data_IF_624654453615
#
_entry.id   IF_624654453615
#
_cell.length_a   1.000
_cell.length_b   1.000
_cell.length_c   1.000
_cell.angle_alpha   90.00
_cell.angle_beta   90.00
_cell.angle_gamma   90.00
#
_symmetry.space_group_name_H-M   'P 1'
#
loop_
_entity.id
_entity.type
_entity.pdbx_description
1 polymer ?
#
# COMPACT_ATOMS: atom_id res chain seq x y z
N UNK A 1 -14.58 -17.49 -39.23
CA UNK A 1 -16.30 -17.12 -39.32
C UNK A 1 -16.70 -18.51 -38.02
N UNK A 2 -16.31 -19.51 -37.61
CA UNK A 2 -16.74 -20.12 -36.43
C UNK A 2 -17.05 -19.52 -35.00
N UNK A 3 -16.48 -18.21 -34.74
CA UNK A 3 -17.07 -17.49 -33.56
C UNK A 3 -18.67 -16.07 -33.52
N UNK A 4 -18.98 -16.58 -34.41
CA UNK A 4 -20.26 -15.63 -34.21
C UNK A 4 -21.24 -16.45 -34.82
N UNK A 5 -22.50 -16.31 -33.90
CA UNK A 5 -24.14 -17.29 -34.53
C UNK A 5 -24.97 -16.03 -34.51
N UNK A 6 -25.51 -15.75 -35.04
CA UNK A 6 -26.86 -15.19 -34.97
C UNK A 6 -28.05 -15.40 -34.34
N UNK A 7 -28.94 -15.04 -33.18
CA UNK A 7 -29.66 -16.07 -32.62
C UNK A 7 -31.35 -15.90 -33.44
N UNK A 8 -31.52 -16.95 -33.62
CA UNK A 8 -33.04 -16.96 -34.41
C UNK A 8 -34.25 -16.01 -34.14
N UNK A 9 -34.08 -16.06 -32.73
CA UNK A 9 -35.19 -15.08 -31.48
C UNK A 9 -35.19 -13.71 -31.59
N UNK A 10 -33.76 -13.73 -30.60
CA UNK A 10 -33.70 -11.99 -30.97
C UNK A 10 -33.08 -11.24 -31.43
N UNK A 11 -32.43 -12.04 -32.98
CA UNK A 11 -31.62 -11.65 -34.06
C UNK A 11 -30.43 -11.14 -33.34
N UNK A 12 -29.77 -10.74 -32.29
CA UNK A 12 -28.67 -10.72 -32.26
C UNK A 12 -27.44 -11.14 -32.66
N UNK A 13 -26.34 -10.85 -32.69
CA UNK A 13 -24.97 -11.50 -33.25
C UNK A 13 -24.56 -11.86 -31.73
N UNK A 14 -24.08 -13.86 -31.55
CA UNK A 14 -23.60 -14.22 -30.75
C UNK A 14 -22.50 -14.60 -30.78
N UNK A 15 -21.20 -14.34 -29.94
CA UNK A 15 -19.79 -13.90 -29.72
C UNK A 15 -19.52 -15.82 -29.38
N UNK A 16 -19.78 -17.26 -29.79
CA UNK A 16 -19.53 -18.12 -29.27
C UNK A 16 -18.42 -18.40 -28.31
N UNK A 17 -17.04 -18.13 -28.94
CA UNK A 17 -16.09 -18.22 -28.70
C UNK A 17 -15.29 -17.35 -27.42
N UNK A 18 -16.28 -16.38 -26.89
CA UNK A 18 -16.02 -15.68 -25.76
C UNK A 18 -16.85 -16.29 -24.58
N UNK A 19 -17.66 -17.21 -25.26
CA UNK A 19 -18.70 -17.24 -23.67
C UNK A 19 -18.46 -18.97 -23.34
N UNK A 20 -18.69 -18.86 -21.88
CA UNK A 20 -19.01 -20.14 -21.02
C UNK A 20 -19.53 -20.60 -21.31
N UNK A 21 -21.40 -20.08 -21.54
CA UNK A 21 -22.53 -20.58 -21.47
C UNK A 21 -23.07 -20.25 -22.65
N UNK A 22 -24.61 -21.13 -22.88
CA UNK A 22 -25.49 -21.24 -23.77
C UNK A 22 -26.00 -19.30 -23.63
N UNK A 23 -26.03 -19.38 -25.15
CA UNK A 23 -27.15 -17.54 -25.10
C UNK A 23 -28.61 -17.70 -24.35
N UNK A 24 -28.94 -16.42 -24.04
CA UNK A 24 -30.34 -16.53 -23.46
C UNK A 24 -30.28 -15.41 -23.99
N UNK A 25 -31.47 -15.34 -24.46
CA UNK A 25 -32.23 -13.81 -24.93
C UNK A 25 -32.38 -12.86 -24.14
N UNK A 26 -31.69 -11.65 -23.96
CA UNK A 26 -32.18 -10.50 -22.88
C UNK A 26 -30.72 -9.88 -22.02
N UNK A 27 -29.90 -11.57 -22.03
CA UNK A 27 -28.72 -11.08 -21.62
C UNK A 27 -27.78 -9.94 -21.70
N UNK A 28 -26.97 -9.16 -20.84
CA UNK A 28 -25.85 -8.05 -21.26
C UNK A 28 -24.39 -8.89 -20.69
N UNK A 29 -23.45 -8.30 -21.30
CA UNK A 29 -22.07 -8.55 -20.74
C UNK A 29 -21.96 -7.39 -19.33
N UNK A 30 -21.90 -8.17 -18.16
CA UNK A 30 -21.66 -7.49 -17.14
C UNK A 30 -19.95 -7.88 -16.87
N UNK A 31 -19.06 -6.05 -16.87
CA UNK A 31 -17.74 -6.07 -16.89
C UNK A 31 -17.36 -6.33 -15.39
N UNK A 32 -17.98 -6.39 -14.54
CA UNK A 32 -17.66 -6.84 -12.82
C UNK A 32 -17.59 -8.54 -12.55
N UNK A 33 -18.96 -8.80 -13.03
CA UNK A 33 -18.99 -10.42 -13.31
C UNK A 33 -18.38 -10.60 -14.28
N UNK A 34 -17.51 -10.39 -15.54
CA UNK A 34 -17.11 -11.00 -16.85
C UNK A 34 -17.98 -12.13 -17.30
N UNK A 35 -18.89 -12.02 -17.07
CA UNK A 35 -20.48 -13.09 -17.80
C UNK A 35 -20.97 -12.09 -18.44
N UNK A 36 -22.34 -13.12 -19.08
CA UNK A 36 -23.49 -12.69 -19.59
C UNK A 36 -24.38 -12.77 -18.56
N UNK A 37 -25.11 -11.75 -17.97
CA UNK A 37 -26.25 -11.93 -16.97
C UNK A 37 -27.51 -10.87 -17.10
N UNK A 38 -28.68 -11.38 -17.25
CA UNK A 38 -29.51 -10.59 -17.27
C UNK A 38 -29.51 -9.11 -16.73
N UNK A 39 -30.19 -8.39 -17.59
CA UNK A 39 -30.66 -6.78 -17.51
C UNK A 39 -30.71 -6.49 -16.01
N UNK A 40 -31.52 -6.85 -15.43
CA UNK A 40 -31.65 -6.92 -14.19
C UNK A 40 -31.05 -7.64 -12.74
N UNK A 41 -30.18 -8.01 -13.42
CA UNK A 41 -29.01 -8.98 -12.22
C UNK A 41 -28.66 -7.82 -11.16
N UNK A 42 -28.21 -8.52 -10.12
CA UNK A 42 -27.90 -8.02 -8.73
C UNK A 42 -26.69 -8.04 -9.42
N UNK A 43 -25.42 -6.79 -9.33
CA UNK A 43 -23.55 -7.25 -9.58
C UNK A 43 -23.60 -7.23 -8.48
N UNK A 44 -23.34 -7.80 -7.28
CA UNK A 44 -22.54 -8.65 -6.20
C UNK A 44 -21.24 -8.10 -6.58
N UNK A 45 -20.52 -7.67 -5.60
CA UNK A 45 -18.89 -7.40 -5.41
C UNK A 45 -18.05 -8.92 -5.60
N UNK A 46 -17.49 -9.60 -6.34
CA UNK A 46 -16.44 -10.33 -6.15
C UNK A 46 -15.74 -10.72 -5.58
N UNK A 47 -15.52 -11.77 -5.17
CA UNK A 47 -14.56 -11.82 -3.32
C UNK A 47 -13.48 -11.73 -4.80
N UNK A 48 -12.28 -11.19 -4.61
CA UNK A 48 -10.80 -11.00 -5.48
C UNK A 48 -10.13 -12.13 -4.96
N UNK A 49 -10.36 -12.97 -6.15
CA UNK A 49 -9.41 -14.26 -6.35
C UNK A 49 -7.98 -13.87 -6.92
N UNK A 50 -7.53 -12.57 -7.05
CA UNK A 50 -6.38 -12.27 -7.92
C UNK A 50 -5.39 -12.55 -6.80
N UNK A 51 -3.92 -13.02 -7.15
CA UNK A 51 -3.02 -12.89 -6.63
C UNK A 51 -2.46 -11.44 -6.65
N UNK A 52 -1.77 -10.69 -5.62
CA UNK A 52 -1.53 -9.50 -5.50
C UNK A 52 -0.47 -9.89 -6.10
N UNK A 53 0.07 -8.48 -7.05
CA UNK A 53 1.05 -8.07 -7.66
C UNK A 53 2.21 -7.56 -7.17
N UNK A 54 3.00 -8.49 -6.75
CA UNK A 54 4.36 -8.00 -5.70
C UNK A 54 5.35 -7.90 -6.43
N UNK A 55 5.16 -8.61 -7.41
CA UNK A 55 6.98 -8.75 -8.63
C UNK A 55 7.55 -7.05 -8.23
N UNK A 56 8.75 -7.39 -8.51
CA UNK A 56 9.39 -6.17 -8.78
C UNK A 56 8.85 -5.06 -7.39
N UNK A 57 8.08 -5.14 -6.35
CA UNK A 57 8.03 -4.36 -5.32
C UNK A 57 9.23 -4.55 -4.00
N UNK A 58 9.35 -3.56 -3.52
CA UNK A 58 10.14 -3.20 -2.51
C UNK A 58 9.12 -2.81 -1.67
N UNK A 59 8.50 -3.57 -0.28
CA UNK A 59 8.30 -2.30 1.17
C UNK A 59 8.79 -2.38 2.22
N UNK A 60 9.03 -0.97 2.17
CA UNK A 60 9.61 -0.49 3.95
C UNK A 60 8.70 -0.36 5.07
N UNK A 61 8.50 -0.95 6.35
CA UNK A 61 7.55 -0.60 7.02
C UNK A 61 8.19 0.01 8.33
N UNK A 62 7.81 0.75 8.54
CA UNK A 62 8.67 2.16 10.00
C UNK A 62 7.74 2.70 11.06
N UNK A 63 8.77 2.76 11.53
CA UNK A 63 7.87 3.98 12.53
C UNK A 63 9.07 4.32 13.31
N UNK A 64 8.74 6.37 13.55
CA UNK A 64 9.12 7.01 14.30
C UNK A 64 9.25 7.27 15.69
N UNK A 65 10.55 7.42 16.95
CA UNK A 65 9.72 7.84 17.80
C UNK A 65 10.28 9.54 18.03
N UNK A 66 9.31 10.07 18.52
CA UNK A 66 9.77 11.53 18.78
C UNK A 66 9.36 12.24 20.48
N UNK A 67 10.69 13.07 20.66
CA UNK A 67 10.46 13.65 21.47
C UNK A 67 9.92 14.98 21.82
N UNK A 68 9.42 15.66 22.80
CA UNK A 68 8.90 17.19 22.68
C UNK A 68 9.12 18.04 24.00
N UNK A 69 10.43 17.79 24.01
CA UNK A 69 11.52 18.53 24.95
C UNK A 69 11.79 19.78 25.14
N UNK A 70 11.95 20.83 23.33
CA UNK A 70 12.52 21.31 23.13
C UNK A 70 11.04 22.40 22.89
N UNK A 71 11.09 24.07 23.64
CA UNK A 71 10.13 24.59 23.11
C UNK A 71 10.38 25.23 21.63
N UNK A 72 9.50 25.30 21.28
CA UNK A 72 9.84 26.40 19.94
C UNK A 72 8.92 27.77 19.75
N UNK A 73 7.51 28.07 20.93
CA UNK A 73 7.26 28.93 21.30
C UNK A 73 6.96 29.12 22.50
N UNK A 74 6.73 30.02 23.25
CA UNK A 74 5.90 29.75 25.02
C UNK A 74 4.99 28.81 25.12
N UNK A 75 4.24 28.91 23.77
CA UNK A 75 3.06 28.00 24.23
C UNK A 75 3.27 26.36 23.35
N UNK A 76 3.91 26.67 22.05
CA UNK A 76 4.31 25.49 21.69
C UNK A 76 5.23 24.86 21.77
N UNK A 77 5.69 23.41 21.89
CA UNK A 77 6.85 22.47 21.52
C UNK A 77 7.19 21.92 20.64
N UNK A 78 8.26 21.70 19.78
CA UNK A 78 8.81 21.14 18.89
C UNK A 78 8.96 19.82 18.85
N UNK A 79 8.77 18.97 18.11
CA UNK A 79 8.48 17.70 17.54
C UNK A 79 9.85 17.20 17.18
N UNK A 80 11.10 16.74 17.67
CA UNK A 80 12.00 16.30 17.17
C UNK A 80 12.40 14.54 17.13
N UNK A 81 11.98 14.30 16.14
CA UNK A 81 12.49 12.80 15.70
C UNK A 81 13.78 12.08 16.36
N UNK A 82 13.82 11.20 16.80
CA UNK A 82 14.78 10.96 18.00
C UNK A 82 15.44 9.22 17.52
N UNK A 83 14.45 8.44 16.83
CA UNK A 83 14.62 7.25 16.14
C UNK A 83 13.78 6.71 15.00
N UNK A 84 13.92 6.31 14.36
CA UNK A 84 13.57 5.65 12.80
C UNK A 84 13.98 4.30 13.10
N UNK A 85 13.16 3.42 12.95
CA UNK A 85 13.11 1.68 12.98
C UNK A 85 12.80 1.36 11.46
N UNK A 86 13.31 0.89 10.39
CA UNK A 86 12.50 0.08 9.32
C UNK A 86 12.55 -0.73 9.37
N UNK A 87 12.02 -1.71 8.57
CA UNK A 87 11.71 -3.26 8.08
C UNK A 87 11.23 -3.61 6.83
N UNK A 88 12.58 -3.79 5.92
CA UNK A 88 12.36 -4.27 4.39
C UNK A 88 12.18 -5.34 4.52
N UNK A 89 10.81 -5.71 3.14
CA UNK A 89 10.55 -7.01 2.41
C UNK A 89 10.12 -6.50 0.94
N UNK A 90 11.68 -6.86 0.36
CA UNK A 90 10.92 -7.34 -1.61
C UNK A 90 9.72 -8.19 -1.59
N UNK A 91 9.67 -8.60 -2.90
CA UNK A 91 9.08 -9.32 -3.51
C UNK A 91 9.27 -11.27 -3.14
N UNK A 92 10.34 -11.12 -3.25
CA UNK A 92 11.30 -12.69 -3.09
C UNK A 92 11.25 -13.05 -1.51
N UNK A 93 11.29 -11.36 -0.48
CA UNK A 93 11.13 -11.86 0.80
C UNK A 93 10.25 -12.58 1.37
N UNK A 94 9.25 -11.41 0.86
CA UNK A 94 7.52 -12.09 1.36
C UNK A 94 7.16 -13.58 0.97
N UNK A 95 7.78 -14.39 0.28
CA UNK A 95 7.37 -15.75 -0.19
C UNK A 95 8.76 -16.64 0.32
N UNK A 96 10.19 -16.01 0.98
CA UNK A 96 10.69 -16.60 1.39
C UNK A 96 11.98 -15.99 2.52
N UNK A 97 11.78 -16.70 3.61
CA UNK A 97 12.95 -16.60 4.55
C UNK A 97 14.22 -15.71 4.23
N UNK A 98 15.09 -16.44 3.04
CA UNK A 98 16.48 -16.03 2.75
C UNK A 98 15.66 -14.96 1.63
N UNK A 99 16.87 -14.00 1.60
CA UNK A 99 17.01 -13.02 0.47
C UNK A 99 18.27 -12.36 0.19
N UNK A 100 19.20 -12.73 -0.93
CA UNK A 100 20.32 -12.25 -1.31
C UNK A 100 20.33 -10.52 -1.20
N UNK A 101 18.90 -10.11 -1.68
CA UNK A 101 19.31 -8.57 -1.70
C UNK A 101 18.52 -8.24 -0.94
N UNK A 102 17.82 -8.15 0.03
CA UNK A 102 17.55 -7.36 1.66
C UNK A 102 18.40 -7.81 2.28
N UNK A 103 19.63 -8.02 2.25
CA UNK A 103 20.37 -8.43 3.21
C UNK A 103 19.65 -8.41 4.65
N UNK A 104 20.45 -7.07 5.25
CA UNK A 104 19.56 -7.01 6.81
C UNK A 104 18.16 -6.59 6.12
N UNK A 105 17.45 -7.34 6.85
CA UNK A 105 15.67 -6.54 7.13
C UNK A 105 15.92 -5.14 7.93
N UNK A 106 16.37 -5.59 8.68
CA UNK A 106 16.14 -4.17 10.26
C UNK A 106 17.30 -3.11 9.54
N UNK A 107 16.38 -1.98 9.41
CA UNK A 107 17.25 -0.61 9.54
C UNK A 107 16.94 0.34 10.98
N UNK A 108 18.12 0.75 11.30
CA UNK A 108 18.01 1.41 12.64
C UNK A 108 18.63 2.61 12.50
N UNK A 109 17.84 3.86 12.37
CA UNK A 109 18.65 5.14 12.67
C UNK A 109 18.37 5.98 13.85
N UNK A 110 19.63 6.11 14.55
CA UNK A 110 20.04 7.37 15.87
C UNK A 110 20.06 8.30 15.87
N UNK A 111 21.08 8.64 14.62
CA UNK A 111 21.66 9.82 14.86
C UNK A 111 20.89 10.46 13.20
N UNK A 112 20.16 11.58 13.25
CA UNK A 112 19.74 12.34 12.20
C UNK A 112 18.74 11.47 11.45
N UNK A 113 17.35 11.18 12.13
CA UNK A 113 16.91 9.58 11.98
C UNK A 113 16.28 10.17 10.66
N UNK A 114 15.65 10.97 10.34
CA UNK A 114 14.86 11.51 9.53
C UNK A 114 15.89 11.57 7.52
N UNK A 115 16.48 12.10 8.30
CA UNK A 115 17.67 12.73 6.79
C UNK A 115 18.30 11.07 6.63
N UNK A 116 18.77 10.39 7.48
CA UNK A 116 19.46 9.06 7.50
C UNK A 116 17.78 7.94 6.61
N UNK A 117 17.37 7.88 7.18
CA UNK A 117 16.15 7.12 6.33
C UNK A 117 15.81 7.45 4.90
N UNK A 118 15.19 8.76 4.90
CA UNK A 118 15.05 9.22 3.42
C UNK A 118 16.42 9.18 2.16
N UNK A 119 17.47 9.42 2.86
CA UNK A 119 18.52 8.84 2.20
C UNK A 119 18.64 7.77 1.58
N UNK A 120 18.56 6.75 2.69
CA UNK A 120 18.05 5.27 2.11
C UNK A 120 16.80 5.00 1.41
N UNK A 121 15.43 5.45 1.68
CA UNK A 121 14.81 5.39 0.95
C UNK A 121 15.22 5.95 -0.79
N UNK A 122 15.66 6.59 -1.00
CA UNK A 122 15.99 7.82 -2.38
C UNK A 122 17.40 6.12 -3.16
N UNK A 123 18.34 6.19 -2.30
CA UNK A 123 19.01 4.98 -2.60
C UNK A 123 18.36 3.65 -3.48
N UNK A 124 17.21 3.01 -2.43
CA UNK A 124 16.80 2.02 -2.75
C UNK A 124 16.01 2.36 -3.95
N UNK A 125 15.15 3.54 -3.74
CA UNK A 125 14.34 3.71 -5.06
C UNK A 125 15.28 3.69 -6.84
N UNK A 126 16.57 3.62 -6.90
CA UNK A 126 17.57 3.37 -7.82
C UNK A 126 17.60 2.04 -8.31
N UNK A 127 16.90 1.23 -7.40
CA UNK A 127 17.68 -0.31 -7.61
C UNK A 127 16.00 -1.15 -7.61
N UNK A 128 14.72 -0.67 -7.08
CA UNK A 128 13.59 -1.18 -6.81
C UNK A 128 12.74 -0.46 -8.00
N UNK A 129 11.69 -1.25 -8.86
CA UNK A 129 10.83 -0.67 -9.49
C UNK A 129 10.01 0.36 -9.25
N UNK A 130 9.14 -0.80 -7.73
CA UNK A 130 8.22 0.17 -7.06
C UNK A 130 8.44 -0.15 -5.51
N UNK A 131 9.18 1.01 -4.79
CA UNK A 131 8.93 1.13 -3.63
C UNK A 131 7.92 1.73 -3.20
N UNK A 132 7.46 0.87 -1.77
CA UNK A 132 6.23 1.06 -1.21
C UNK A 132 6.60 1.24 0.51
N UNK A 133 6.44 2.33 1.52
CA UNK A 133 7.34 2.56 2.24
C UNK A 133 5.70 2.99 3.28
N UNK A 134 5.21 1.90 3.94
CA UNK A 134 4.57 2.39 5.27
C UNK A 134 4.77 2.57 6.52
N UNK A 135 3.78 3.37 7.44
CA UNK A 135 3.56 3.68 8.22
C UNK A 135 2.27 3.49 8.51
N UNK A 136 1.95 2.73 10.15
CA UNK A 136 0.52 2.69 11.04
C UNK A 136 0.43 3.48 11.94
N UNK A 137 -0.86 4.49 11.23
CA UNK A 137 -1.16 5.83 11.60
C UNK A 137 0.08 6.92 11.30
N UNK A 138 0.97 6.99 9.95
CA UNK A 138 1.43 7.80 9.99
C UNK A 138 1.36 9.21 8.97
N UNK A 139 -0.03 9.22 9.28
CA UNK A 139 -1.09 10.13 8.44
C UNK A 139 -1.38 11.12 9.53
N UNK A 140 -0.90 11.29 11.14
CA UNK A 140 -0.95 11.76 12.16
C UNK A 140 -0.09 12.87 12.28
N UNK A 141 1.40 12.25 12.29
CA UNK A 141 2.37 13.40 12.07
C UNK A 141 3.64 12.49 11.29
N UNK A 142 3.82 11.24 11.00
CA UNK A 142 5.36 10.83 10.65
C UNK A 142 5.43 11.57 9.11
N UNK A 143 4.23 11.34 8.62
CA UNK A 143 4.80 11.83 6.61
C UNK A 143 4.98 13.56 6.80
N UNK A 144 4.56 14.43 8.17
CA UNK A 144 4.48 15.44 8.13
C UNK A 144 6.30 15.60 7.93
N UNK A 145 7.14 14.97 8.99
CA UNK A 145 8.89 15.47 9.10
C UNK A 145 9.21 14.42 7.43
N UNK A 146 8.59 13.93 6.73
CA UNK A 146 9.16 13.18 5.74
C UNK A 146 8.69 14.11 4.55
N UNK A 147 7.73 14.74 4.46
CA UNK A 147 7.09 16.35 3.75
C UNK A 147 8.17 17.18 3.76
N UNK A 148 8.61 17.35 4.89
CA UNK A 148 9.63 18.58 5.46
C UNK A 148 10.86 18.32 4.90
N UNK A 149 11.15 17.59 5.08
CA UNK A 149 12.57 17.09 4.66
C UNK A 149 12.48 16.41 3.11
N UNK A 150 11.84 16.30 2.42
CA UNK A 150 11.12 16.43 0.61
C UNK A 150 11.29 17.94 0.15
N UNK A 151 10.93 19.40 0.97
CA UNK A 151 10.56 20.05 0.26
C UNK A 151 11.84 21.35 0.89
N UNK A 152 12.80 20.74 1.97
CA UNK A 152 13.96 21.48 2.78
C UNK A 152 15.05 20.75 1.65
N UNK A 153 15.23 19.25 1.42
CA UNK A 153 16.67 19.03 1.42
C UNK A 153 16.27 18.33 -0.09
N UNK A 154 15.59 18.68 -0.97
CA UNK A 154 15.52 18.13 -1.87
C UNK A 154 14.45 18.91 -3.13
N UNK A 155 14.84 18.67 -4.24
CA UNK A 155 13.81 19.44 -5.11
C UNK A 155 12.85 18.83 -6.17
N UNK A 156 12.48 17.92 -5.17
CA UNK A 156 11.90 16.60 -5.16
C UNK A 156 10.25 17.75 -5.25
N UNK A 157 9.06 17.40 -6.18
CA UNK A 157 7.54 17.68 -5.68
C UNK A 157 6.85 16.61 -5.52
N UNK A 158 6.49 16.13 -4.45
CA UNK A 158 5.62 14.95 -4.31
C UNK A 158 4.23 15.67 -4.71
N UNK A 159 3.48 14.37 -4.79
CA UNK A 159 1.64 14.28 -5.26
C UNK A 159 1.52 14.03 -3.85
N UNK A 160 0.43 14.84 -3.34
CA UNK A 160 -0.49 14.31 -2.10
C UNK A 160 -1.59 14.33 -2.26
N UNK A 161 -2.53 13.00 -1.62
CA UNK A 161 -3.33 12.99 -1.08
C UNK A 161 -3.68 13.36 0.20
N UNK A 162 -4.24 14.08 0.35
CA UNK A 162 -4.95 14.79 2.05
C UNK A 162 -6.59 14.25 2.70
N UNK A 163 -6.60 14.63 3.69
CA UNK A 163 -7.89 14.53 4.65
C UNK A 163 -7.46 15.91 5.28
N UNK A 164 -7.96 16.89 5.53
CA UNK A 164 -7.74 17.86 6.04
C UNK A 164 -6.12 18.06 6.19
N UNK A 165 -5.62 18.20 6.77
CA UNK A 165 -4.27 18.50 7.08
C UNK A 165 -3.50 17.06 7.35
N UNK A 166 -4.07 16.35 7.24
CA UNK A 166 -3.47 14.50 7.27
C UNK A 166 -3.35 14.08 5.79
N UNK A 167 -1.62 14.03 5.96
CA UNK A 167 -1.80 13.04 4.40
C UNK A 167 -2.21 11.81 4.54
N UNK A 168 -2.27 11.56 3.62
CA UNK A 168 -2.73 10.04 3.54
C UNK A 168 -1.98 8.63 2.60
N UNK A 169 -1.40 9.81 1.72
CA UNK A 169 -0.73 9.11 0.84
C UNK A 169 0.19 10.29 0.18
N UNK A 170 1.54 9.75 0.01
CA UNK A 170 2.50 10.65 -0.55
C UNK A 170 2.81 10.19 -1.62
N UNK A 171 3.30 10.75 -2.71
CA UNK A 171 4.30 9.96 -4.24
C UNK A 171 5.40 10.63 -4.20
N UNK A 172 6.20 9.91 -4.73
CA UNK A 172 7.31 10.63 -5.74
C UNK A 172 7.83 9.59 -6.57
N UNK A 173 7.66 9.84 -7.65
CA UNK A 173 7.99 9.02 -9.14
C UNK A 173 7.92 7.91 -8.38
N UNK A 174 8.55 6.39 -8.49
CA UNK A 174 8.40 5.48 -8.25
C UNK A 174 8.05 4.87 -5.95
N UNK A 175 8.35 5.65 -5.43
CA UNK A 175 7.82 5.65 -4.02
C UNK A 175 6.34 6.11 -4.01
N UNK A 176 6.01 5.24 -3.57
CA UNK A 176 4.87 5.83 -2.22
C UNK A 176 5.10 5.37 -0.81
N UNK A 177 4.51 6.46 0.40
CA UNK A 177 4.31 6.42 1.24
C UNK A 177 2.64 6.57 1.59
N UNK A 178 2.42 5.49 2.37
CA UNK A 178 1.15 4.49 2.49
C UNK A 178 1.12 4.43 4.02
N UNK A 179 -0.05 5.18 4.49
CA UNK A 179 -0.52 5.04 5.84
C UNK A 179 -1.61 3.87 5.90
N UNK A 180 -0.86 2.72 6.56
CA UNK A 180 -2.01 1.57 6.51
C UNK A 180 -3.09 1.64 7.50
N UNK A 181 -3.03 2.41 8.14
CA UNK A 181 -4.43 2.61 9.25
C UNK A 181 -5.69 3.20 8.11
N UNK A 182 -5.57 3.65 6.46
CA UNK A 182 -6.83 3.62 5.53
C UNK A 182 -6.77 2.35 5.39
N UNK A 183 -6.32 1.30 5.20
CA UNK A 183 -6.67 0.18 4.99
C UNK A 183 -6.77 -0.97 6.17
N UNK A 184 -6.27 -0.94 7.21
CA UNK A 184 -6.60 -1.44 8.62
C UNK A 184 -6.96 -0.18 9.49
N UNK A 185 -8.43 -0.31 9.77
CA UNK A 185 -8.88 0.85 10.71
C UNK A 185 -8.52 0.14 12.20
N UNK A 186 -7.96 -0.32 12.80
CA UNK A 186 -7.44 -0.73 13.89
C UNK A 186 -6.50 -0.87 14.34
N UNK A 187 -6.19 -0.41 16.13
CA UNK A 187 -4.75 -0.31 16.32
C UNK A 187 -4.15 -1.64 15.93
N UNK A 188 -2.21 -1.62 15.86
CA UNK A 188 -1.76 -2.87 15.20
C UNK A 188 -1.93 -3.81 16.48
N UNK A 189 -2.20 -3.76 17.88
CA UNK A 189 -2.29 -4.80 18.84
C UNK A 189 -3.50 -5.62 18.76
N UNK A 190 -4.67 -5.15 17.40
CA UNK A 190 -5.80 -6.07 17.37
C UNK A 190 -5.61 -7.15 16.03
N UNK A 191 -4.51 -6.35 15.33
CA UNK A 191 -4.18 -7.18 14.05
C UNK A 191 -3.94 -8.67 14.08
N UNK A 192 -3.19 -9.19 15.17
CA UNK A 192 -3.05 -10.66 15.08
C UNK A 192 -4.51 -11.18 15.61
N UNK A 193 -5.18 -11.01 16.57
CA UNK A 193 -6.72 -11.78 16.69
C UNK A 193 -7.49 -11.58 15.42
N UNK A 194 -7.11 -10.32 14.61
CA UNK A 194 -8.53 -9.88 13.56
C UNK A 194 -7.75 -10.88 12.31
N UNK A 195 -6.61 -11.06 12.31
CA UNK A 195 -6.20 -11.96 11.50
C UNK A 195 -5.75 -13.47 11.27
N UNK A 196 -6.22 -14.00 12.94
CA UNK A 196 -6.10 -15.12 13.28
C UNK A 196 -4.38 -15.39 13.11
N UNK A 197 -3.84 -14.29 12.98
CA UNK A 197 -2.40 -14.69 13.25
C UNK A 197 -1.59 -15.33 14.71
N UNK A 198 -0.66 -16.16 14.65
CA UNK A 198 -0.11 -16.75 16.30
C UNK A 198 -0.18 -15.93 16.90
N UNK A 199 0.19 -16.55 17.99
CA UNK A 199 0.42 -15.39 19.06
C UNK A 199 1.34 -14.99 19.64
N UNK A 200 2.49 -15.27 18.70
CA UNK A 200 3.89 -15.17 18.92
C UNK A 200 3.95 -13.78 18.14
N UNK A 201 3.29 -13.40 17.45
CA UNK A 201 3.12 -12.21 16.17
C UNK A 201 2.22 -10.90 17.19
N UNK A 202 2.46 -11.25 18.60
CA UNK A 202 1.89 -9.89 18.91
C UNK A 202 2.56 -9.09 19.07
N UNK A 203 2.13 -7.73 18.88
CA UNK A 203 3.09 -6.26 19.17
C UNK A 203 3.81 -6.31 20.47
N UNK A 204 5.17 -6.33 20.31
CA UNK A 204 6.24 -6.20 20.72
C UNK A 204 6.41 -5.21 21.52
N UNK A 205 6.66 -5.03 22.95
CA UNK A 205 7.20 -3.37 23.66
C UNK A 205 8.70 -3.91 23.37
N UNK A 206 8.78 -2.66 22.74
CA UNK A 206 10.07 -2.10 22.62
C UNK A 206 10.84 -1.18 23.94
N UNK A 207 11.91 -1.63 24.92
CA UNK A 207 12.08 -1.17 25.85
C UNK A 207 12.54 0.76 25.75
#
# INVERSE_FOLDING_TARGET
CKSLKKCMDCKRLVLLGKRKSKHVCGEVFCKTCAEYMPLDHLCHMRVDTGKPKTKDFLFILFNLEARQDEYLTVDAKNHKVNLCVAQQFCWKCIESKSCESCQDRTKIFESDPINHFMNYVMEVRKTFKNVCVVAHNGHCFDFQFLLKYLLEQTKFTPKLIMRGTKIILMELDNVRFIDSLSFFPMALSALPKTFNLDSEKKRGYFP
#
